data_IF_025147436719
#
_entry.id   IF_025147436719
#
_cell.length_a   1.000
_cell.length_b   1.000
_cell.length_c   1.000
_cell.angle_alpha   90.00
_cell.angle_beta   90.00
_cell.angle_gamma   90.00
#
_symmetry.space_group_name_H-M   'P 1'
#
loop_
_entity.id
_entity.type
_entity.pdbx_description
1 polymer ?
#
# COMPACT_ATOMS: atom_id res chain seq x y z
N UNK A 1 -48.65 -37.81 -171.09
CA UNK A 1 -48.87 -38.83 -170.04
C UNK A 1 -47.46 -39.59 -169.62
N UNK A 2 -46.23 -38.85 -169.52
CA UNK A 2 -45.46 -39.70 -168.78
C UNK A 2 -44.44 -39.07 -167.88
N UNK A 3 -45.10 -37.95 -166.83
CA UNK A 3 -44.16 -36.89 -166.01
C UNK A 3 -45.32 -37.17 -164.73
N UNK A 4 -46.17 -37.63 -164.98
CA UNK A 4 -46.90 -38.09 -164.01
C UNK A 4 -46.81 -39.13 -163.45
N UNK A 5 -46.30 -40.17 -164.15
CA UNK A 5 -45.64 -41.13 -163.37
C UNK A 5 -44.08 -41.04 -162.80
N UNK A 6 -43.22 -40.15 -163.25
CA UNK A 6 -41.88 -40.18 -162.63
C UNK A 6 -41.93 -39.75 -161.14
N UNK A 7 -43.53 -39.08 -160.90
CA UNK A 7 -43.27 -38.53 -159.12
C UNK A 7 -44.14 -39.36 -158.49
N UNK A 8 -44.22 -40.36 -158.72
CA UNK A 8 -44.78 -41.73 -158.49
C UNK A 8 -43.96 -42.57 -157.80
N UNK A 9 -42.99 -42.72 -158.56
CA UNK A 9 -41.72 -43.80 -158.39
C UNK A 9 -40.20 -42.95 -158.10
N UNK A 10 -40.52 -42.10 -157.92
CA UNK A 10 -39.05 -41.19 -157.36
C UNK A 10 -38.86 -41.22 -155.66
N UNK A 11 -38.62 -42.57 -155.27
CA UNK A 11 -38.11 -42.76 -153.83
C UNK A 11 -36.86 -41.67 -153.40
N UNK A 12 -37.45 -40.78 -152.90
CA UNK A 12 -36.29 -39.76 -151.86
C UNK A 12 -35.60 -40.90 -150.86
N UNK A 13 -34.95 -41.63 -151.13
CA UNK A 13 -33.64 -41.83 -150.06
C UNK A 13 -33.19 -40.61 -148.96
N UNK A 14 -33.77 -40.04 -148.09
CA UNK A 14 -32.77 -38.86 -147.28
C UNK A 14 -32.27 -40.14 -146.15
N UNK A 15 -30.59 -39.46 -146.23
CA UNK A 15 -30.08 -40.65 -145.57
C UNK A 15 -30.02 -40.19 -143.50
N UNK A 16 -30.45 -40.45 -142.89
CA UNK A 16 -30.17 -40.60 -141.45
C UNK A 16 -29.18 -39.83 -140.79
N UNK A 17 -29.55 -38.71 -141.14
CA UNK A 17 -28.48 -37.42 -140.27
C UNK A 17 -28.47 -37.77 -138.56
N UNK A 18 -27.36 -38.55 -137.92
CA UNK A 18 -27.36 -38.42 -136.57
C UNK A 18 -27.31 -37.22 -136.12
N UNK A 19 -27.98 -37.33 -134.99
CA UNK A 19 -28.55 -36.25 -134.00
C UNK A 19 -27.25 -35.77 -133.17
N UNK A 20 -26.50 -34.60 -132.78
CA UNK A 20 -25.69 -34.28 -132.23
C UNK A 20 -25.94 -34.61 -131.16
N UNK A 21 -24.93 -35.15 -130.46
CA UNK A 21 -24.58 -35.28 -128.62
C UNK A 21 -23.98 -34.33 -128.34
N UNK A 22 -24.61 -34.11 -127.18
CA UNK A 22 -24.57 -32.63 -126.87
C UNK A 22 -23.60 -33.15 -125.29
N UNK A 23 -22.50 -32.70 -125.08
CA UNK A 23 -21.54 -33.06 -124.36
C UNK A 23 -21.73 -33.42 -123.28
N UNK A 24 -21.44 -33.94 -122.37
CA UNK A 24 -22.16 -33.44 -120.40
C UNK A 24 -21.68 -32.17 -120.02
N UNK A 25 -22.53 -31.36 -119.52
CA UNK A 25 -21.65 -30.23 -118.70
C UNK A 25 -21.62 -30.60 -117.10
N UNK A 26 -20.57 -30.95 -116.50
CA UNK A 26 -20.50 -30.82 -115.09
C UNK A 26 -21.17 -29.54 -114.62
N UNK A 27 -22.32 -29.89 -113.62
CA UNK A 27 -22.21 -28.67 -112.32
C UNK A 27 -21.55 -29.39 -111.70
N UNK A 28 -20.06 -28.30 -111.55
CA UNK A 28 -18.60 -28.32 -110.50
C UNK A 28 -18.55 -27.04 -109.71
N UNK A 29 -19.40 -26.21 -109.91
CA UNK A 29 -19.42 -24.83 -109.13
C UNK A 29 -18.87 -24.16 -110.20
N UNK A 30 -17.69 -24.20 -111.24
CA UNK A 30 -16.77 -22.91 -111.47
C UNK A 30 -17.20 -22.83 -112.92
N UNK A 31 -18.60 -23.78 -113.66
CA UNK A 31 -18.44 -22.97 -114.51
C UNK A 31 -20.29 -22.82 -114.41
N UNK A 32 -20.58 -22.88 -113.08
CA UNK A 32 -22.42 -22.85 -113.51
C UNK A 32 -22.63 -21.12 -113.22
N UNK A 33 -23.47 -20.69 -113.66
CA UNK A 33 -24.36 -19.43 -113.52
C UNK A 33 -24.08 -18.84 -112.05
N UNK A 34 -24.16 -17.87 -111.40
CA UNK A 34 -24.04 -17.82 -110.05
C UNK A 34 -25.51 -17.49 -109.65
N UNK A 35 -26.08 -17.92 -108.14
CA UNK A 35 -27.38 -17.19 -107.92
C UNK A 35 -27.60 -16.13 -107.82
N UNK A 36 -28.89 -15.43 -108.40
CA UNK A 36 -29.07 -14.16 -107.80
C UNK A 36 -29.42 -13.72 -106.53
N UNK A 37 -28.68 -12.42 -106.30
CA UNK A 37 -28.89 -11.56 -105.21
C UNK A 37 -30.12 -11.93 -104.91
N UNK A 38 -30.48 -12.71 -103.07
CA UNK A 38 -30.98 -12.68 -101.91
C UNK A 38 -32.37 -13.93 -102.97
N UNK A 39 -31.49 -14.89 -103.92
CA UNK A 39 -32.24 -15.84 -104.79
C UNK A 39 -32.49 -17.30 -103.53
N UNK A 40 -31.82 -17.22 -102.15
CA UNK A 40 -31.80 -18.48 -101.47
C UNK A 40 -32.61 -17.96 -100.13
N UNK A 41 -33.83 -18.49 -99.97
CA UNK A 41 -34.61 -18.62 -98.65
C UNK A 41 -34.25 -19.62 -97.74
N UNK A 42 -35.75 -19.40 -96.57
CA UNK A 42 -35.58 -20.85 -95.84
C UNK A 42 -36.14 -22.09 -96.59
N UNK A 43 -36.80 -21.91 -97.44
CA UNK A 43 -37.58 -23.22 -98.43
C UNK A 43 -36.77 -23.54 -99.13
N UNK A 44 -34.89 -22.78 -99.44
CA UNK A 44 -34.09 -23.75 -100.37
C UNK A 44 -33.05 -24.06 -99.80
N UNK A 45 -33.10 -23.74 -98.16
CA UNK A 45 -32.00 -24.23 -97.58
C UNK A 45 -32.64 -25.40 -96.35
N UNK A 46 -32.48 -26.70 -96.26
CA UNK A 46 -32.93 -27.56 -95.42
C UNK A 46 -32.38 -27.33 -94.46
N UNK A 47 -33.07 -28.34 -93.62
CA UNK A 47 -32.59 -28.31 -92.09
C UNK A 47 -31.27 -29.10 -91.79
N UNK A 48 -30.50 -29.08 -91.38
CA UNK A 48 -28.89 -29.54 -91.34
C UNK A 48 -28.30 -29.47 -92.30
N UNK A 49 -28.54 -28.28 -93.47
CA UNK A 49 -27.78 -28.58 -94.73
C UNK A 49 -26.76 -27.67 -94.56
N UNK A 50 -26.60 -26.47 -93.55
CA UNK A 50 -25.63 -25.76 -93.52
C UNK A 50 -25.25 -26.83 -91.98
N UNK A 51 -24.09 -27.48 -91.90
CA UNK A 51 -23.09 -28.07 -91.06
C UNK A 51 -22.05 -27.19 -91.00
N UNK A 52 -20.74 -27.61 -89.98
CA UNK A 52 -19.87 -26.70 -89.67
C UNK A 52 -18.74 -26.81 -90.87
N UNK A 53 -18.82 -27.62 -91.83
CA UNK A 53 -18.04 -27.93 -92.61
C UNK A 53 -18.43 -26.81 -94.07
N UNK A 54 -19.68 -26.42 -93.85
CA UNK A 54 -20.30 -25.41 -95.04
C UNK A 54 -20.33 -23.97 -94.84
N UNK A 55 -19.56 -23.86 -93.48
CA UNK A 55 -19.34 -22.46 -92.96
C UNK A 55 -17.49 -22.52 -92.76
N UNK A 56 -17.23 -21.88 -93.30
CA UNK A 56 -15.48 -21.18 -93.35
C UNK A 56 -15.20 -20.78 -92.20
N UNK A 57 -14.07 -20.83 -91.68
CA UNK A 57 -13.38 -20.60 -90.65
C UNK A 57 -13.97 -18.88 -90.23
N UNK A 58 -14.29 -18.41 -89.19
CA UNK A 58 -14.39 -16.62 -89.11
C UNK A 58 -15.77 -16.56 -89.97
N UNK A 59 -16.00 -17.15 -91.00
CA UNK A 59 -17.45 -17.02 -91.74
C UNK A 59 -18.65 -16.21 -90.82
N UNK A 60 -18.55 -16.72 -89.64
CA UNK A 60 -19.54 -15.85 -88.57
C UNK A 60 -18.57 -15.00 -88.20
N UNK A 61 -18.76 -13.86 -88.32
CA UNK A 61 -18.07 -12.77 -87.79
C UNK A 61 -19.39 -11.51 -86.63
N UNK A 62 -19.32 -10.84 -86.04
CA UNK A 62 -20.01 -10.29 -84.79
C UNK A 62 -21.58 -9.30 -85.31
N UNK A 63 -20.80 -8.90 -86.76
CA UNK A 63 -22.04 -8.85 -87.42
C UNK A 63 -22.71 -9.16 -87.94
N UNK A 64 -22.58 -10.61 -88.36
CA UNK A 64 -23.59 -11.82 -88.88
C UNK A 64 -24.27 -12.03 -87.55
N UNK A 65 -24.30 -12.12 -86.21
CA UNK A 65 -24.33 -12.59 -85.02
C UNK A 65 -25.08 -11.26 -84.35
N UNK A 66 -27.00 -11.74 -84.97
CA UNK A 66 -27.41 -10.01 -84.60
C UNK A 66 -27.88 -9.98 -82.83
N UNK A 67 -27.90 -9.01 -82.00
CA UNK A 67 -27.91 -8.75 -80.73
C UNK A 67 -29.15 -10.02 -80.16
N UNK A 68 -28.68 -10.47 -79.71
CA UNK A 68 -29.89 -11.90 -78.51
C UNK A 68 -29.81 -13.06 -79.21
N UNK A 69 -29.22 -12.73 -79.88
CA UNK A 69 -29.11 -14.26 -81.48
C UNK A 69 -28.65 -15.69 -80.28
N UNK A 70 -27.42 -14.95 -79.40
CA UNK A 70 -26.61 -16.19 -78.32
C UNK A 70 -27.73 -16.06 -76.79
N UNK A 71 -28.60 -16.73 -77.16
CA UNK A 71 -29.46 -17.32 -75.76
C UNK A 71 -28.57 -18.22 -74.85
N UNK A 72 -29.37 -18.52 -73.40
CA UNK A 72 -28.58 -19.39 -72.01
C UNK A 72 -28.38 -20.76 -72.82
N UNK A 73 -29.70 -21.13 -73.64
CA UNK A 73 -29.21 -22.42 -74.41
C UNK A 73 -27.84 -22.61 -75.41
N UNK A 74 -27.70 -21.95 -75.92
CA UNK A 74 -26.22 -21.33 -76.90
C UNK A 74 -25.05 -21.61 -76.02
N UNK A 75 -24.93 -21.57 -74.51
CA UNK A 75 -23.84 -21.28 -73.89
C UNK A 75 -23.98 -22.95 -72.80
N UNK A 76 -22.95 -23.67 -73.39
CA UNK A 76 -23.06 -24.82 -72.51
C UNK A 76 -22.28 -24.49 -71.81
N UNK A 77 -22.50 -25.69 -70.27
CA UNK A 77 -21.74 -25.52 -68.92
C UNK A 77 -20.36 -25.23 -69.22
N UNK A 78 -19.89 -24.33 -68.14
CA UNK A 78 -18.27 -23.67 -68.39
C UNK A 78 -17.55 -23.04 -69.80
N UNK A 79 -18.47 -22.34 -70.63
CA UNK A 79 -18.12 -22.18 -71.66
C UNK A 79 -17.34 -20.84 -71.81
N UNK A 80 -18.30 -20.47 -70.54
CA UNK A 80 -17.27 -18.92 -70.66
C UNK A 80 -16.16 -18.97 -69.42
N UNK A 81 -15.14 -18.80 -69.45
CA UNK A 81 -14.21 -19.08 -68.88
C UNK A 81 -13.26 -17.40 -68.48
N UNK A 82 -12.40 -17.51 -67.85
CA UNK A 82 -12.16 -15.98 -66.55
C UNK A 82 -11.55 -15.38 -67.94
N UNK A 83 -10.88 -16.19 -68.76
CA UNK A 83 -10.12 -15.05 -70.21
C UNK A 83 -11.12 -15.21 -71.04
N UNK A 84 -12.04 -15.10 -70.81
CA UNK A 84 -13.37 -14.92 -72.01
C UNK A 84 -14.30 -13.50 -71.21
N UNK A 85 -13.90 -13.20 -70.02
CA UNK A 85 -15.05 -12.28 -69.24
C UNK A 85 -14.01 -11.08 -68.90
N UNK A 86 -13.62 -10.08 -69.95
CA UNK A 86 -13.24 -8.63 -69.83
C UNK A 86 -12.71 -8.28 -68.34
N UNK A 87 -12.16 -7.05 -68.09
CA UNK A 87 -12.22 -6.29 -67.12
C UNK A 87 -12.96 -5.76 -66.63
N UNK A 88 -13.82 -6.15 -65.53
CA UNK A 88 -15.26 -5.25 -65.18
C UNK A 88 -16.46 -5.96 -65.26
N UNK A 89 -16.46 -6.73 -66.93
CA UNK A 89 -17.79 -7.36 -67.88
C UNK A 89 -18.54 -7.63 -66.91
N UNK A 90 -18.63 -8.18 -65.57
CA UNK A 90 -19.45 -8.49 -64.58
C UNK A 90 -19.82 -7.29 -63.51
N UNK A 91 -21.44 -6.35 -63.96
CA UNK A 91 -21.37 -5.56 -63.03
C UNK A 91 -21.98 -5.82 -62.02
N UNK A 92 -21.97 -5.25 -60.41
CA UNK A 92 -22.39 -6.02 -59.60
C UNK A 92 -23.90 -6.29 -59.00
N UNK A 93 -25.04 -5.74 -60.38
CA UNK A 93 -26.18 -5.67 -60.62
C UNK A 93 -26.61 -7.00 -61.36
N UNK A 94 -25.47 -7.53 -61.67
CA UNK A 94 -25.54 -9.07 -62.60
C UNK A 94 -24.96 -10.01 -61.52
N UNK A 95 -24.72 -9.65 -60.34
CA UNK A 95 -24.54 -10.95 -59.07
C UNK A 95 -25.71 -11.13 -58.34
N UNK A 96 -26.06 -11.85 -58.15
CA UNK A 96 -27.31 -11.82 -57.31
C UNK A 96 -26.64 -11.98 -56.16
N UNK A 97 -27.43 -11.37 -55.04
CA UNK A 97 -27.35 -10.97 -53.81
C UNK A 97 -27.20 -12.39 -53.40
N UNK A 98 -25.83 -12.71 -51.90
CA UNK A 98 -25.41 -13.78 -51.24
C UNK A 98 -24.69 -14.91 -52.69
N UNK A 99 -24.32 -14.61 -53.96
CA UNK A 99 -23.71 -15.61 -55.20
C UNK A 99 -22.34 -15.02 -54.79
N UNK A 100 -21.87 -14.28 -54.00
CA UNK A 100 -20.43 -14.20 -53.28
C UNK A 100 -20.64 -14.37 -52.22
N UNK A 101 -19.99 -15.32 -51.40
CA UNK A 101 -19.84 -15.59 -49.97
C UNK A 101 -18.62 -15.57 -49.26
N UNK A 102 -18.57 -15.15 -47.93
CA UNK A 102 -17.25 -15.37 -47.42
C UNK A 102 -16.25 -16.72 -47.84
N UNK A 103 -16.80 -17.69 -48.22
CA UNK A 103 -15.98 -18.73 -48.40
C UNK A 103 -15.11 -18.34 -49.85
N UNK A 104 -15.84 -17.43 -50.62
CA UNK A 104 -15.18 -17.02 -52.06
C UNK A 104 -14.58 -15.84 -52.26
N UNK A 105 -14.20 -15.09 -51.03
CA UNK A 105 -13.49 -13.93 -50.85
C UNK A 105 -12.41 -14.16 -49.54
N UNK A 106 -12.55 -15.11 -49.06
CA UNK A 106 -11.28 -15.09 -48.26
C UNK A 106 -10.24 -16.62 -48.93
N UNK A 107 -9.23 -15.97 -49.25
CA UNK A 107 -8.22 -16.38 -49.51
C UNK A 107 -7.12 -16.29 -48.24
N UNK A 108 -6.92 -17.28 -47.52
CA UNK A 108 -5.85 -17.66 -46.74
C UNK A 108 -6.43 -16.98 -45.21
N UNK A 109 -5.94 -15.31 -45.33
CA UNK A 109 -5.38 -14.50 -44.24
C UNK A 109 -5.85 -12.80 -44.76
N UNK A 110 -6.56 -12.72 -43.81
CA UNK A 110 -7.46 -11.07 -44.01
C UNK A 110 -8.10 -10.75 -45.66
N UNK A 111 -8.89 -10.49 -45.48
CA UNK A 111 -9.45 -9.00 -45.89
C UNK A 111 -10.80 -8.50 -44.87
N UNK A 112 -11.11 -7.69 -43.93
CA UNK A 112 -11.77 -6.92 -43.46
C UNK A 112 -11.17 -5.77 -43.59
N UNK A 113 -10.86 -5.05 -44.75
CA UNK A 113 -9.90 -3.91 -45.52
C UNK A 113 -10.73 -2.54 -45.11
N UNK A 114 -12.17 -2.56 -44.47
CA UNK A 114 -13.04 -1.30 -44.73
C UNK A 114 -13.76 -1.43 -43.57
N UNK A 115 -13.78 -0.15 -42.80
CA UNK A 115 -14.51 -0.16 -41.40
C UNK A 115 -16.12 -0.11 -41.77
N UNK A 116 -16.34 0.15 -42.76
CA UNK A 116 -17.74 0.26 -43.29
C UNK A 116 -18.42 -1.36 -44.01
N UNK A 117 -17.59 -2.67 -43.75
CA UNK A 117 -18.19 -3.47 -44.15
C UNK A 117 -18.26 -4.46 -43.00
N UNK A 118 -18.31 -4.11 -41.65
CA UNK A 118 -18.84 -4.28 -40.29
C UNK A 118 -19.68 -3.66 -39.81
N UNK A 119 -21.19 -4.47 -39.60
CA UNK A 119 -22.07 -3.84 -39.49
C UNK A 119 -22.14 -3.76 -37.89
N UNK A 120 -23.13 -2.85 -37.20
CA UNK A 120 -22.66 -2.84 -35.62
C UNK A 120 -23.17 -4.28 -35.28
N UNK A 121 -22.50 -4.50 -34.23
CA UNK A 121 -22.81 -5.65 -33.52
C UNK A 121 -22.45 -7.40 -34.32
N UNK A 122 -21.84 -6.80 -35.74
CA UNK A 122 -21.29 -8.40 -36.10
C UNK A 122 -19.99 -9.11 -35.31
N UNK A 123 -19.47 -8.13 -34.96
CA UNK A 123 -18.17 -8.93 -34.06
C UNK A 123 -18.74 -9.03 -32.39
N UNK A 124 -19.23 -10.56 -32.44
CA UNK A 124 -19.61 -11.02 -31.03
C UNK A 124 -18.23 -11.71 -30.62
N UNK A 125 -18.19 -12.12 -29.50
CA UNK A 125 -16.99 -13.12 -28.26
C UNK A 125 -17.01 -14.19 -29.06
N UNK A 126 -17.91 -14.79 -30.16
CA UNK A 126 -17.16 -16.20 -30.65
C UNK A 126 -16.04 -15.46 -32.08
N UNK A 127 -16.06 -14.56 -32.77
CA UNK A 127 -15.04 -13.91 -33.52
C UNK A 127 -13.89 -13.79 -33.03
N UNK A 128 -13.86 -13.06 -32.05
CA UNK A 128 -12.66 -12.91 -31.21
C UNK A 128 -11.61 -13.90 -29.97
N UNK A 129 -11.41 -14.98 -30.54
CA UNK A 129 -10.11 -15.62 -29.61
C UNK A 129 -9.79 -15.21 -28.26
N UNK A 130 -9.83 -16.14 -27.78
CA UNK A 130 -8.92 -16.04 -26.25
C UNK A 130 -7.29 -15.20 -26.83
N UNK A 131 -7.18 -13.80 -25.66
CA UNK A 131 -5.77 -13.32 -25.98
C UNK A 131 -5.99 -12.71 -27.35
N UNK A 132 -6.56 -12.36 -28.58
CA UNK A 132 -6.53 -11.86 -29.55
C UNK A 132 -6.48 -10.19 -29.08
N UNK A 133 -7.21 -9.77 -28.50
CA UNK A 133 -7.12 -8.16 -28.11
C UNK A 133 -6.36 -8.04 -26.96
N UNK A 134 -5.19 -7.76 -27.53
CA UNK A 134 -4.12 -7.28 -26.69
C UNK A 134 -3.93 -5.82 -26.42
N UNK A 135 -3.24 -5.52 -25.20
CA UNK A 135 -3.14 -3.74 -24.75
C UNK A 135 -2.92 -2.97 -25.99
N UNK A 136 -1.86 -2.96 -26.95
CA UNK A 136 -1.80 -2.92 -28.04
C UNK A 136 -3.29 -2.05 -29.05
N UNK A 137 -4.03 -2.71 -28.85
CA UNK A 137 -5.09 -2.94 -29.47
C UNK A 137 -6.46 -1.96 -28.58
N UNK A 138 -5.95 -1.83 -27.41
CA UNK A 138 -6.55 -0.92 -26.45
C UNK A 138 -6.27 0.58 -26.39
N UNK A 139 -7.14 1.24 -26.62
CA UNK A 139 -6.86 2.54 -26.27
C UNK A 139 -7.04 3.22 -25.14
N UNK A 140 -5.70 3.99 -24.88
CA UNK A 140 -5.67 4.50 -23.50
C UNK A 140 -6.82 5.03 -22.58
N UNK A 141 -8.18 5.08 -22.49
CA UNK A 141 -9.09 5.36 -22.15
C UNK A 141 -10.25 4.71 -22.65
N UNK A 142 -10.09 3.56 -22.93
CA UNK A 142 -11.20 2.56 -23.60
C UNK A 142 -11.63 1.64 -22.26
N UNK A 143 -10.82 1.49 -21.12
CA UNK A 143 -11.55 0.82 -19.77
C UNK A 143 -11.63 1.95 -18.70
N UNK A 144 -13.15 2.59 -19.09
CA UNK A 144 -13.43 3.25 -18.02
C UNK A 144 -13.96 2.19 -16.71
N UNK A 145 -14.34 3.64 -15.45
CA UNK A 145 -14.92 2.52 -14.58
C UNK A 145 -16.25 2.00 -14.50
N UNK A 146 -16.83 1.92 -15.56
CA UNK A 146 -18.55 1.21 -15.62
C UNK A 146 -17.65 -0.30 -16.35
N UNK A 147 -16.58 -0.13 -17.28
CA UNK A 147 -16.08 -1.58 -17.54
C UNK A 147 -15.65 -2.39 -16.50
N UNK A 148 -15.22 -1.78 -15.36
CA UNK A 148 -14.61 -2.19 -14.26
C UNK A 148 -15.38 -2.87 -13.06
N UNK A 149 -16.00 -4.14 -13.20
CA UNK A 149 -17.19 -4.81 -11.94
C UNK A 149 -16.49 -4.52 -10.97
N UNK A 150 -17.67 -4.30 -9.90
CA UNK A 150 -17.14 -4.25 -8.69
C UNK A 150 -16.41 -5.62 -8.17
N UNK A 151 -15.14 -5.67 -7.56
CA UNK A 151 -14.12 -6.40 -7.04
C UNK A 151 -13.85 -7.35 -8.34
N UNK A 152 -13.87 -7.09 -9.47
CA UNK A 152 -12.88 -7.54 -11.18
C UNK A 152 -10.83 -7.15 -10.44
N UNK A 153 -10.67 -6.23 -9.55
CA UNK A 153 -9.18 -5.87 -9.44
C UNK A 153 -9.13 -6.15 -7.67
N UNK A 154 -8.84 -7.73 -8.17
CA UNK A 154 -8.31 -8.38 -6.75
C UNK A 154 -6.65 -8.16 -6.27
N UNK A 155 -6.09 -8.34 -5.34
CA UNK A 155 -4.78 -8.67 -5.17
C UNK A 155 -4.27 -9.29 -6.24
N UNK A 156 -4.59 -10.62 -6.97
CA UNK A 156 -2.97 -11.22 -7.39
C UNK A 156 -3.50 -10.33 -9.39
N UNK A 157 -4.29 -9.16 -8.95
CA UNK A 157 -3.95 -8.75 -10.73
C UNK A 157 -3.16 -7.23 -10.07
N UNK A 158 -3.07 -6.66 -8.81
CA UNK A 158 -1.53 -6.01 -8.23
C UNK A 158 -0.92 -6.39 -8.10
N UNK A 159 0.56 -6.02 -9.48
CA UNK A 159 1.80 -6.56 -8.79
C UNK A 159 2.07 -5.58 -7.74
N UNK A 160 3.40 -6.21 -6.62
CA UNK A 160 3.97 -6.18 -5.67
C UNK A 160 4.60 -4.61 -6.21
N UNK A 161 4.55 -3.31 -5.28
CA UNK A 161 4.67 -1.86 -5.37
C UNK A 161 3.69 -1.37 -6.68
N UNK A 162 3.07 -2.24 -7.06
CA UNK A 162 2.23 -1.33 -7.91
C UNK A 162 1.64 0.03 -7.68
N UNK A 163 0.57 -0.02 -5.71
CA UNK A 163 0.28 1.19 -5.72
C UNK A 163 1.64 1.75 -5.05
N UNK A 164 1.68 3.12 -5.61
CA UNK A 164 2.71 4.03 -5.10
C UNK A 164 2.53 4.78 -4.48
N UNK A 165 3.19 5.90 -3.57
CA UNK A 165 2.63 7.21 -2.71
C UNK A 165 1.96 8.23 -3.50
N UNK A 166 2.44 7.98 -4.92
CA UNK A 166 2.27 9.05 -6.24
C UNK A 166 0.91 8.52 -6.53
N UNK A 167 0.15 7.40 -6.92
CA UNK A 167 -0.50 6.70 -7.02
C UNK A 167 -2.13 6.36 -5.82
N UNK A 168 -1.80 7.26 -4.70
CA UNK A 168 -2.77 7.57 -3.60
C UNK A 168 -2.59 8.88 -3.56
N UNK A 169 -3.80 9.41 -3.67
CA UNK A 169 -4.42 10.89 -3.51
C UNK A 169 -4.04 11.81 -2.12
N UNK A 170 -3.94 12.72 -1.74
CA UNK A 170 -3.64 13.45 -0.58
C UNK A 170 -5.28 12.55 0.51
N UNK A 171 -4.87 12.47 1.58
CA UNK A 171 -6.09 11.95 2.61
C UNK A 171 -7.05 10.69 2.07
N UNK A 172 -6.47 9.71 0.81
CA UNK A 172 -7.46 9.08 0.86
C UNK A 172 -6.81 7.43 1.54
N UNK A 173 -6.27 7.29 2.18
CA UNK A 173 -6.02 6.26 3.10
C UNK A 173 -6.27 7.01 4.38
N UNK A 174 -8.04 6.42 4.96
CA UNK A 174 -8.60 7.27 6.42
C UNK A 174 -8.93 5.86 7.09
N UNK A 175 -9.51 5.97 8.32
CA UNK A 175 -9.03 5.23 9.22
C UNK A 175 -9.60 3.95 8.83
N UNK A 176 -11.15 3.60 7.80
CA UNK A 176 -11.91 2.82 7.46
C UNK A 176 -10.97 2.17 6.46
N UNK A 177 -10.13 2.58 5.76
CA UNK A 177 -9.43 2.01 4.96
C UNK A 177 -8.19 1.10 5.77
N UNK A 178 -7.98 1.36 7.33
CA UNK A 178 -6.73 0.10 7.73
C UNK A 178 -7.30 -0.53 9.36
N UNK A 179 -7.48 -1.91 8.68
CA UNK A 179 -8.16 -2.78 9.78
C UNK A 179 -7.58 -2.38 11.24
N UNK A 180 -8.49 -2.75 12.32
CA UNK A 180 -7.91 -2.29 13.48
C UNK A 180 -6.60 -3.61 13.62
N UNK A 181 -5.63 -2.53 14.20
CA UNK A 181 -4.05 -3.72 14.55
C UNK A 181 -3.19 -3.63 12.64
N UNK A 182 -3.75 -3.27 11.90
CA UNK A 182 -3.30 -3.69 10.61
C UNK A 182 -1.71 -2.81 10.14
N UNK A 183 -1.47 -1.97 11.50
CA UNK A 183 -0.17 -1.15 11.99
C UNK A 183 0.23 -1.99 12.64
N UNK A 184 0.94 -2.71 13.10
CA UNK A 184 1.92 -3.53 13.93
C UNK A 184 2.92 -2.61 14.49
N UNK A 185 3.67 -3.23 15.20
CA UNK A 185 5.11 -2.52 15.40
C UNK A 185 5.89 -2.55 14.39
N UNK A 186 6.17 -4.17 13.93
CA UNK A 186 7.36 -4.14 13.13
C UNK A 186 6.87 -3.30 11.37
N UNK A 187 5.75 -2.80 11.05
CA UNK A 187 5.65 -1.51 10.54
C UNK A 187 5.70 0.06 10.80
N UNK A 188 5.93 0.29 12.07
CA UNK A 188 6.41 1.12 12.43
C UNK A 188 8.15 1.45 12.64
N UNK A 189 9.18 1.90 11.94
CA UNK A 189 10.35 1.65 12.48
C UNK A 189 10.77 2.09 13.52
N UNK A 190 11.58 2.26 13.96
CA UNK A 190 12.31 2.62 15.44
C UNK A 190 12.71 4.43 15.07
N UNK A 191 12.33 4.52 15.98
CA UNK A 191 11.97 6.36 16.33
C UNK A 191 11.21 7.35 15.64
N UNK A 192 10.14 6.23 14.70
CA UNK A 192 9.47 6.42 13.34
C UNK A 192 8.23 7.41 14.13
N UNK A 193 8.19 7.64 15.45
CA UNK A 193 7.02 8.23 16.29
C UNK A 193 7.87 9.32 16.70
N UNK A 194 7.97 10.92 16.06
CA UNK A 194 8.81 11.65 17.04
C UNK A 194 7.76 12.69 18.01
N UNK A 195 8.12 13.91 18.55
CA UNK A 195 7.60 14.66 19.25
C UNK A 195 6.61 15.51 18.33
N UNK A 196 7.00 15.62 17.23
CA UNK A 196 6.38 16.25 16.41
C UNK A 196 5.14 15.77 15.99
N UNK A 197 4.99 14.41 15.72
CA UNK A 197 4.03 13.34 15.25
C UNK A 197 2.83 13.10 16.49
N UNK A 198 3.31 13.65 17.92
CA UNK A 198 2.43 13.54 19.29
C UNK A 198 2.14 14.57 19.17
N UNK A 199 0.52 15.06 19.41
CA UNK A 199 0.15 16.11 19.71
C UNK A 199 0.31 16.45 21.48
N UNK A 200 0.15 17.74 21.58
CA UNK A 200 0.50 17.97 22.76
C UNK A 200 -0.78 17.35 23.64
N UNK A 201 -0.22 16.77 24.57
CA UNK A 201 -1.47 15.92 25.83
C UNK A 201 -2.01 14.77 25.00
N UNK A 202 -1.86 14.10 23.93
CA UNK A 202 -2.12 12.95 23.34
C UNK A 202 -1.49 11.92 23.83
N UNK A 203 -0.77 11.68 24.54
CA UNK A 203 -0.32 10.93 25.55
C UNK A 203 -1.57 11.32 27.15
N UNK A 204 -2.44 10.93 27.41
CA UNK A 204 -2.84 10.98 28.89
C UNK A 204 -2.43 9.82 30.03
N UNK A 205 -3.13 10.20 31.28
CA UNK A 205 -2.68 9.12 32.15
C UNK A 205 -3.65 8.12 31.71
N UNK A 206 -4.63 7.83 31.07
CA UNK A 206 -5.64 6.44 30.75
C UNK A 206 -4.63 5.91 29.97
N UNK A 207 -3.91 6.35 28.64
CA UNK A 207 -2.94 6.00 27.93
C UNK A 207 -1.57 5.20 28.51
N UNK A 208 -1.40 5.73 29.86
CA UNK A 208 -0.10 5.41 30.31
C UNK A 208 -0.25 4.30 31.83
N UNK A 209 -0.38 3.12 31.07
CA UNK A 209 -0.62 2.67 32.35
C UNK A 209 0.04 2.31 33.64
N UNK A 210 1.80 2.18 32.97
CA UNK A 210 2.68 2.28 34.39
C UNK A 210 3.77 3.19 33.99
N UNK A 211 4.66 4.01 34.43
CA UNK A 211 5.92 4.85 34.17
C UNK A 211 7.06 3.97 35.21
N UNK A 212 7.82 3.54 35.39
CA UNK A 212 9.34 3.21 35.52
C UNK A 212 10.16 4.26 35.77
N UNK A 213 10.90 5.00 37.40
CA UNK A 213 11.03 5.93 37.80
C UNK A 213 12.27 5.58 36.62
N UNK A 214 13.04 4.69 36.29
CA UNK A 214 14.18 4.94 35.83
C UNK A 214 14.14 5.09 34.13
N UNK A 215 12.89 5.67 33.69
CA UNK A 215 12.71 5.73 32.38
C UNK A 215 12.08 7.73 32.23
N UNK A 216 12.15 8.00 33.66
CA UNK A 216 12.21 9.52 34.17
C UNK A 216 13.60 9.81 34.17
N UNK A 217 14.42 10.54 32.72
CA UNK A 217 15.73 10.98 32.62
C UNK A 217 15.38 12.19 33.14
N UNK A 218 14.40 12.71 32.56
CA UNK A 218 14.54 14.85 33.71
C UNK A 218 14.61 14.63 34.54
N UNK A 219 15.86 15.24 35.07
CA UNK A 219 16.40 15.31 36.26
C UNK A 219 16.05 15.80 37.48
N UNK A 220 14.67 16.25 37.50
CA UNK A 220 13.32 16.83 37.91
C UNK A 220 12.26 16.04 38.13
N UNK A 221 11.30 15.93 39.24
CA UNK A 221 9.94 15.39 39.17
C UNK A 221 9.25 16.49 39.66
N UNK A 222 8.14 17.27 38.84
CA UNK A 222 7.77 18.09 39.37
C UNK A 222 6.36 17.97 40.01
N UNK A 223 6.32 18.06 41.19
CA UNK A 223 4.98 18.09 42.10
C UNK A 223 4.21 18.81 42.55
N UNK A 224 3.27 19.25 41.03
CA UNK A 224 2.27 20.29 41.01
C UNK A 224 1.14 20.27 41.87
N UNK A 225 1.17 18.92 42.95
CA UNK A 225 -0.43 18.75 43.94
C UNK A 225 0.97 18.42 45.19
N UNK A 226 -0.02 18.02 46.20
CA UNK A 226 0.73 17.11 47.47
C UNK A 226 1.36 15.95 47.16
N UNK A 227 2.03 15.62 46.84
CA UNK A 227 2.81 14.02 46.13
C UNK A 227 2.91 13.25 46.69
N UNK A 228 2.77 12.15 46.70
CA UNK A 228 2.58 10.81 47.70
C UNK A 228 3.97 10.04 46.61
N UNK A 229 5.28 10.03 47.16
CA UNK A 229 6.55 9.06 46.82
C UNK A 229 6.37 7.66 47.48
N UNK A 230 5.42 6.76 46.87
CA UNK A 230 4.62 5.72 47.21
C UNK A 230 6.11 4.40 46.93
N UNK A 231 6.06 4.13 48.19
CA UNK A 231 7.26 2.33 48.04
C UNK A 231 6.27 1.41 48.26
N UNK A 232 6.36 -0.17 48.53
CA UNK A 232 5.46 -0.96 48.75
C UNK A 232 5.43 -0.63 50.35
N UNK A 233 5.96 -0.36 51.42
CA UNK A 233 5.94 -0.85 52.50
C UNK A 233 5.27 0.80 53.23
N UNK A 234 5.56 1.78 52.31
CA UNK A 234 4.82 2.76 52.91
C UNK A 234 5.47 4.43 51.91
N UNK A 235 5.68 5.15 51.72
CA UNK A 235 5.96 6.44 51.10
C UNK A 235 6.56 8.34 52.12
N UNK A 236 7.45 8.78 50.98
CA UNK A 236 7.53 9.96 51.17
C UNK A 236 6.05 11.20 50.84
N UNK A 237 5.85 11.61 51.73
CA UNK A 237 4.75 13.17 51.18
C UNK A 237 5.77 13.82 50.95
N UNK A 238 6.12 14.88 50.09
CA UNK A 238 6.43 16.11 49.86
C UNK A 238 5.49 17.12 49.61
N UNK A 239 5.12 17.92 49.77
CA UNK A 239 4.07 18.74 50.26
C UNK A 239 3.62 19.31 51.35
N UNK A 240 2.82 20.07 51.72
CA UNK A 240 1.32 21.04 52.38
C UNK A 240 1.67 20.04 53.84
N UNK A 241 2.11 20.12 55.07
CA UNK A 241 2.38 20.09 56.35
C UNK A 241 1.46 20.23 57.42
N UNK A 242 0.96 21.73 57.60
CA UNK A 242 0.34 22.17 58.30
C UNK A 242 -0.25 23.94 58.54
N UNK A 243 -1.21 24.46 58.59
CA UNK A 243 -0.90 26.05 59.18
C UNK A 243 -0.72 26.32 60.49
N UNK A 244 0.79 27.18 60.09
CA UNK A 244 0.94 27.83 61.60
C UNK A 244 0.73 29.20 61.71
N UNK A 245 -0.16 29.91 62.39
CA UNK A 245 -1.01 31.33 62.42
C UNK A 245 -1.13 31.57 61.17
N UNK A 246 -2.09 30.96 60.51
CA UNK A 246 -2.38 31.08 59.34
C UNK A 246 -1.55 31.35 57.93
N UNK A 247 -0.63 30.92 58.21
CA UNK A 247 0.97 30.41 57.07
C UNK A 247 0.70 28.51 56.77
N UNK A 248 0.71 28.14 55.44
CA UNK A 248 1.04 26.98 55.35
C UNK A 248 2.32 27.02 55.11
N UNK A 249 2.44 25.92 56.14
CA UNK A 249 4.07 25.06 56.40
C UNK A 249 4.13 23.76 55.12
N UNK A 250 4.95 23.75 54.76
CA UNK A 250 5.38 23.01 53.67
C UNK A 250 6.63 21.74 54.37
N UNK A 251 6.42 20.90 54.07
CA UNK A 251 7.61 19.97 54.66
C UNK A 251 7.86 18.70 53.98
N UNK A 252 8.70 17.70 54.71
CA UNK A 252 9.13 16.22 53.90
C UNK A 252 7.78 15.32 55.39
N UNK A 253 7.15 14.94 54.85
CA UNK A 253 6.41 13.67 55.85
C UNK A 253 6.66 12.42 55.67
N UNK A 254 7.60 11.27 55.96
CA UNK A 254 8.03 10.12 55.82
C UNK A 254 6.91 9.50 56.53
N UNK A 255 5.91 8.34 56.47
CA UNK A 255 5.15 7.70 56.99
C UNK A 255 5.58 6.44 58.37
N UNK A 256 4.82 5.82 58.90
CA UNK A 256 5.56 4.85 59.75
C UNK A 256 7.11 4.05 59.17
N UNK A 257 7.91 3.81 59.96
CA UNK A 257 8.95 3.19 59.64
C UNK A 257 9.86 3.72 58.70
N UNK A 258 9.59 4.53 58.58
CA UNK A 258 10.26 5.54 57.10
C UNK A 258 11.00 6.36 57.82
N UNK A 259 12.34 7.39 57.05
CA UNK A 259 12.51 8.70 57.71
C UNK A 259 13.17 8.66 56.15
N UNK A 260 13.57 10.35 56.33
CA UNK A 260 14.39 11.44 55.38
C UNK A 260 15.91 10.92 55.90
N UNK A 261 16.51 10.44 54.67
CA UNK A 261 18.35 10.66 54.62
C UNK A 261 18.36 12.03 53.79
N UNK A 262 19.15 12.61 54.34
CA UNK A 262 19.87 13.45 53.94
C UNK A 262 21.33 13.64 53.73
N UNK A 263 21.42 12.71 52.50
CA UNK A 263 22.60 12.69 51.80
C UNK A 263 23.94 13.42 51.23
N UNK A 264 24.73 14.15 51.44
CA UNK A 264 25.60 14.85 50.58
C UNK A 264 26.36 14.16 49.85
N UNK A 265 26.33 12.97 49.67
CA UNK A 265 26.86 11.90 48.22
C UNK A 265 28.50 11.72 48.88
N UNK A 266 28.96 12.32 49.68
CA UNK A 266 30.68 12.42 49.76
C UNK A 266 30.84 12.53 51.30
N UNK A 267 30.13 12.92 52.29
CA UNK A 267 30.39 12.70 53.69
C UNK A 267 29.80 12.35 54.57
N UNK A 268 28.67 11.50 54.50
CA UNK A 268 27.83 10.56 55.46
C UNK A 268 26.41 11.04 55.22
N UNK A 269 25.66 10.15 56.04
CA UNK A 269 24.22 10.91 55.57
C UNK A 269 23.97 11.23 57.03
N UNK A 270 23.12 11.94 57.45
CA UNK A 270 22.12 12.45 58.24
C UNK A 270 20.71 12.06 58.41
N UNK A 271 20.60 10.85 58.86
CA UNK A 271 19.09 10.39 59.24
C UNK A 271 18.00 11.31 60.40
N UNK A 272 16.71 11.84 59.60
CA UNK A 272 15.44 12.34 60.83
C UNK A 272 14.79 11.51 60.61
N UNK A 273 14.40 10.41 61.60
CA UNK A 273 13.57 9.69 61.56
C UNK A 273 12.62 9.92 63.03
N UNK A 274 11.32 9.83 62.86
CA UNK A 274 10.26 9.64 63.88
C UNK A 274 9.67 8.79 64.21
N UNK A 275 9.90 8.27 65.07
CA UNK A 275 9.31 6.74 65.62
C UNK A 275 8.02 7.03 66.21
N UNK A 276 6.91 6.17 65.24
CA UNK A 276 5.54 6.38 65.99
C UNK A 276 5.11 5.03 67.12
N UNK A 277 6.02 4.43 67.17
CA UNK A 277 5.79 2.84 68.64
C UNK A 277 5.43 3.37 69.68
N UNK A 278 5.44 4.95 69.86
CA UNK A 278 4.76 5.21 71.25
C UNK A 278 6.08 5.29 72.49
N UNK A 279 7.24 5.00 72.29
CA UNK A 279 8.41 4.85 73.10
C UNK A 279 9.30 5.54 72.92
N UNK A 280 10.03 6.78 72.38
CA UNK A 280 11.03 7.53 72.54
C UNK A 280 10.87 8.59 71.23
N UNK A 281 11.33 9.84 71.46
CA UNK A 281 11.63 11.06 70.86
C UNK A 281 12.14 11.02 69.43
N UNK A 282 12.31 11.93 68.59
CA UNK A 282 13.08 12.02 67.12
C UNK A 282 14.35 11.66 67.78
N UNK A 283 14.72 10.57 66.98
CA UNK A 283 15.75 10.00 66.35
C UNK A 283 16.64 10.79 65.35
N UNK A 284 17.98 11.37 65.47
CA UNK A 284 18.68 11.79 64.76
C UNK A 284 20.10 10.91 64.94
N UNK A 285 20.45 10.24 63.97
CA UNK A 285 21.11 9.65 63.61
C UNK A 285 22.26 10.42 62.65
N UNK A 286 23.70 10.89 63.35
CA UNK A 286 25.07 11.53 62.47
C UNK A 286 26.20 10.78 62.77
N UNK A 287 26.59 10.42 61.67
CA UNK A 287 27.59 9.87 61.58
C UNK A 287 29.06 10.75 61.12
N UNK A 288 30.22 10.29 61.32
CA UNK A 288 31.56 10.30 62.42
C UNK A 288 31.85 12.28 61.35
N UNK A 289 30.95 13.30 61.11
CA UNK A 289 31.09 14.49 60.79
C UNK A 289 29.91 15.59 61.26
N UNK A 290 28.99 14.84 61.05
CA UNK A 290 27.70 15.48 61.00
C UNK A 290 27.25 15.75 62.72
N UNK A 291 26.49 17.26 62.40
CA UNK A 291 26.71 17.79 63.35
C UNK A 291 25.05 18.53 63.44
N UNK A 292 24.16 18.37 64.45
CA UNK A 292 22.97 18.77 64.70
C UNK A 292 23.09 20.07 65.76
N UNK A 293 22.64 20.93 65.05
CA UNK A 293 22.53 22.81 65.85
C UNK A 293 20.98 22.34 66.50
N UNK A 294 21.10 22.97 67.78
CA UNK A 294 19.56 23.18 68.45
C UNK A 294 20.21 25.17 68.50
N UNK A 295 19.21 25.85 67.90
CA UNK A 295 19.49 27.27 67.02
C UNK A 295 18.63 28.16 67.90
N UNK A 296 19.06 28.46 68.77
CA UNK A 296 18.29 30.09 69.29
C UNK A 296 17.64 31.15 68.04
N UNK A 297 16.77 31.75 68.69
CA UNK A 297 16.08 32.76 67.83
C UNK A 297 16.76 33.77 67.26
N UNK A 298 17.67 33.86 68.32
CA UNK A 298 19.01 35.20 68.36
C UNK A 298 20.24 34.27 67.31
N UNK A 299 19.57 32.85 66.80
CA UNK A 299 21.16 32.35 65.84
C UNK A 299 21.86 32.04 66.42
N UNK A 300 22.12 31.90 67.67
CA UNK A 300 23.40 31.47 68.58
C UNK A 300 22.78 29.69 68.69
N UNK A 301 24.06 29.10 69.15
CA UNK A 301 24.12 27.47 69.47
C UNK A 301 23.72 27.65 70.59
N UNK A 302 22.43 26.60 70.86
CA UNK A 302 21.76 26.60 72.48
C UNK A 302 22.28 25.22 72.79
N UNK A 303 22.64 24.48 71.43
CA UNK A 303 23.12 23.10 71.65
C UNK A 303 23.59 22.21 70.23
N UNK A 304 24.77 22.12 70.97
CA UNK A 304 25.98 21.47 69.62
C UNK A 304 25.43 19.97 69.60
N UNK A 305 25.13 18.83 69.46
CA UNK A 305 25.14 17.62 68.97
C UNK A 305 26.35 17.07 68.12
N UNK A 306 26.92 16.25 68.40
CA UNK A 306 28.14 15.94 67.77
C UNK A 306 28.43 14.70 67.63
N UNK A 307 28.71 13.56 66.51
CA UNK A 307 28.38 12.35 66.19
C UNK A 307 30.25 12.12 67.02
N UNK A 308 30.38 11.02 67.67
CA UNK A 308 31.44 10.43 68.53
C UNK A 308 31.51 9.15 67.75
N UNK A 309 32.41 8.22 67.36
CA UNK A 309 33.07 7.27 66.85
C UNK A 309 33.09 6.42 67.81
N UNK A 310 31.61 5.64 68.29
CA UNK A 310 31.54 5.09 69.88
C UNK A 310 30.48 3.59 69.25
N UNK A 311 31.69 2.83 68.82
CA UNK A 311 31.13 1.42 68.88
C UNK A 311 30.90 0.77 69.94
N UNK A 312 29.77 1.24 70.72
CA UNK A 312 28.64 0.29 72.19
C UNK A 312 28.65 1.71 73.30
N UNK A 313 27.16 2.12 73.03
CA UNK A 313 26.43 2.54 73.90
C UNK A 313 26.23 4.41 73.65
N UNK A 314 25.37 4.62 72.92
CA UNK A 314 25.59 5.95 72.84
C UNK A 314 25.33 6.73 74.50
N UNK A 315 26.43 7.67 74.12
CA UNK A 315 25.87 9.05 75.49
C UNK A 315 26.23 10.12 75.08
N UNK A 316 25.91 11.59 74.65
CA UNK A 316 26.20 12.56 74.62
C UNK A 316 27.57 12.80 75.10
N UNK A 317 28.24 13.05 74.29
CA UNK A 317 29.83 13.71 74.67
C UNK A 317 29.38 15.20 74.27
N UNK A 318 28.92 15.74 75.68
CA UNK A 318 29.04 17.26 75.47
C UNK A 318 30.94 18.12 75.65
N UNK A 319 31.16 18.19 74.67
CA UNK A 319 32.51 18.08 74.94
C UNK A 319 33.19 19.69 75.22
N UNK A 320 32.50 20.37 76.38
CA UNK A 320 32.58 20.89 77.51
C UNK A 320 32.08 20.39 78.85
N UNK A 321 32.20 19.83 79.93
CA UNK A 321 32.47 19.74 80.69
C UNK A 321 31.13 19.20 81.70
N UNK A 322 30.78 18.18 81.82
CA UNK A 322 30.19 17.37 83.09
C UNK A 322 30.88 16.18 83.16
N UNK A 323 32.05 15.67 83.48
CA UNK A 323 32.13 14.34 83.93
C UNK A 323 31.88 14.48 85.53
N UNK A 324 31.36 13.69 86.12
CA UNK A 324 31.17 13.64 87.88
C UNK A 324 32.57 12.42 87.82
N UNK A 325 33.85 12.94 88.39
CA UNK A 325 34.42 11.96 88.95
C UNK A 325 33.63 10.88 89.85
N UNK A 326 34.46 9.46 89.59
CA UNK A 326 34.38 8.78 91.20
C UNK A 326 34.67 10.01 92.16
N UNK A 327 34.36 10.03 93.83
CA UNK A 327 35.09 10.00 95.12
C UNK A 327 36.42 11.03 94.69
N UNK A 328 36.15 12.10 95.55
CA UNK A 328 37.01 12.99 95.57
C UNK A 328 38.28 12.68 95.69
N UNK A 329 39.50 12.60 94.27
CA UNK A 329 40.60 12.13 94.08
C UNK A 329 41.67 13.06 95.25
N UNK A 330 43.08 13.25 95.60
CA UNK A 330 44.06 13.48 95.97
C UNK A 330 44.81 14.10 94.85
N UNK A 331 44.68 13.78 93.44
CA UNK A 331 45.04 14.94 93.02
C UNK A 331 43.80 14.78 91.65
N UNK A 332 43.24 16.48 91.99
CA UNK A 332 41.92 16.56 90.95
C UNK A 332 42.82 17.52 89.52
N UNK A 333 42.24 17.55 89.03
CA UNK A 333 42.35 17.55 87.66
C UNK A 333 41.31 19.49 87.63
N UNK A 334 42.13 20.23 87.11
CA UNK A 334 41.44 21.62 87.25
C UNK A 334 40.07 21.72 86.62
N UNK A 335 38.92 22.13 86.44
CA UNK A 335 38.27 22.70 85.64
C UNK A 335 37.13 21.23 85.96
N UNK A 336 37.57 20.60 86.57
CA UNK A 336 36.84 19.25 87.04
C UNK A 336 35.85 18.76 87.85
N UNK A 337 34.89 18.17 88.08
CA UNK A 337 33.66 18.56 88.63
C UNK A 337 33.50 16.60 89.69
N UNK A 338 33.61 16.89 91.07
CA UNK A 338 33.87 15.50 91.57
C UNK A 338 32.79 15.65 92.71
N UNK A 339 32.51 14.15 93.19
CA UNK A 339 31.82 13.90 94.59
C UNK A 339 32.87 13.45 95.25
N UNK A 340 32.33 14.74 96.63
CA UNK A 340 32.77 14.33 97.74
C UNK A 340 31.81 13.24 99.25
N UNK A 341 31.86 12.38 99.29
CA UNK A 341 30.79 11.41 100.21
C UNK A 341 31.30 11.74 101.49
N UNK A 342 30.70 12.36 102.26
CA UNK A 342 30.75 12.44 103.46
C UNK A 342 31.92 13.35 104.23
N UNK A 343 31.56 14.93 103.50
CA UNK A 343 32.78 15.90 103.71
C UNK A 343 32.50 15.99 105.64
N UNK A 344 33.39 16.44 106.01
CA UNK A 344 34.09 15.91 107.58
C UNK A 344 33.41 16.68 108.44
N UNK A 345 32.81 17.30 108.15
CA UNK A 345 31.64 18.83 108.73
C UNK A 345 30.53 18.74 108.98
N UNK A 346 30.10 17.60 107.97
CA UNK A 346 28.23 17.65 107.56
C UNK A 346 27.77 16.29 107.21
N UNK A 347 28.08 15.39 108.64
CA UNK A 347 27.08 13.75 108.73
C UNK A 347 27.22 12.92 107.40
N UNK A 348 26.00 12.45 107.08
CA UNK A 348 25.93 11.23 106.09
C UNK A 348 25.41 11.85 104.70
N UNK A 349 25.46 12.99 104.21
CA UNK A 349 25.28 13.55 103.31
C UNK A 349 26.47 13.30 102.09
N UNK A 350 26.72 14.11 100.73
CA UNK A 350 27.97 14.03 99.90
C UNK A 350 27.80 15.60 98.94
N UNK A 351 28.82 16.39 98.47
CA UNK A 351 28.40 17.74 97.82
C UNK A 351 29.34 17.30 96.29
N UNK A 352 28.37 17.54 95.24
CA UNK A 352 29.19 17.96 94.15
C UNK A 352 29.98 19.13 94.34
N UNK A 353 31.24 19.13 93.87
CA UNK A 353 32.24 20.27 93.82
C UNK A 353 32.72 20.30 92.57
N UNK A 354 33.35 21.29 92.24
CA UNK A 354 34.53 22.09 91.14
C UNK A 354 35.70 22.32 91.95
N UNK A 355 36.95 21.43 91.01
CA UNK A 355 38.46 22.17 91.22
C UNK A 355 39.14 23.34 90.38
N UNK A 356 39.20 24.27 91.25
CA UNK A 356 39.75 25.18 90.22
C UNK A 356 41.58 25.79 90.62
N UNK A 357 42.05 24.54 89.98
CA UNK A 357 43.19 24.41 90.31
C UNK A 357 44.15 24.46 91.78
N UNK A 358 43.33 25.10 92.64
CA UNK A 358 44.28 25.77 94.08
C UNK A 358 43.41 25.38 95.07
N UNK A 359 41.61 25.01 94.53
CA UNK A 359 40.71 24.96 96.13
C UNK A 359 39.77 24.46 95.54
N UNK A 360 39.11 23.44 96.30
CA UNK A 360 37.73 22.91 96.26
C UNK A 360 36.71 23.80 96.37
N UNK A 361 35.54 24.25 95.43
CA UNK A 361 34.16 24.86 95.49
C UNK A 361 33.02 23.91 95.34
N UNK A 362 32.10 24.12 96.38
CA UNK A 362 30.87 23.78 96.05
C UNK A 362 30.09 24.35 95.30
N UNK A 363 29.28 23.27 94.37
CA UNK A 363 28.64 23.55 93.36
C UNK A 363 26.75 23.13 93.59
N UNK A 364 26.88 21.99 94.54
CA UNK A 364 25.32 21.22 95.08
C UNK A 364 25.67 20.44 96.34
N UNK A 365 24.72 20.58 96.89
CA UNK A 365 24.56 19.84 98.18
C UNK A 365 23.75 18.56 98.16
N UNK A 366 23.73 17.56 98.75
CA UNK A 366 22.88 16.43 98.79
C UNK A 366 21.18 16.47 98.79
N UNK A 367 21.48 17.91 99.87
CA UNK A 367 19.80 18.27 100.24
C UNK A 367 19.51 18.71 99.31
N UNK A 368 19.86 19.33 98.24
CA UNK A 368 19.63 20.28 97.35
C UNK A 368 18.93 20.04 95.84
N UNK A 369 18.96 18.25 96.46
CA UNK A 369 18.62 17.28 95.13
C UNK A 369 17.58 16.66 95.16
N UNK A 370 16.95 16.97 95.92
CA UNK A 370 15.19 15.93 96.57
C UNK A 370 14.26 17.36 95.89
#
# INVERSE_FOLDING_TARGET
>A
MNDFLQKIFGNQQVDDQPFPEIPPHTHDGDNSSLLAPSSIDSLQIKAGAVDTTALADESVDSDKIIDGAVLSQHLDALSVTEQKLADAAVATAKIKNGAVNASKLIQSEAVVTLSAQIDTAVIISAHIGTGVIQNAHLGNAIISSAKIVDGAIINAKIGNGQITSAKIGLAEVQNANIENMAVSAAKIQDLAVTNAKIANLAIDNAKIANVCADKITAGTISLTSSGYLATPYGGIRIGYLRQVNGVSTYGLQAGPGHGLMLDDGDNGYARIWIDTSGNRPLCIDTTSNDRIFFKASSGNDIMRLYGNNAVGGGFVDVRTSMRIGSEKPDDPVEGQMYWEKYPGDMGSGGRLMIYNGYSWHGVAWYDDIY
#
